data_IF_840522216942
#
_entry.id   IF_840522216942
#
_cell.length_a   1.000
_cell.length_b   1.000
_cell.length_c   1.000
_cell.angle_alpha   90.00
_cell.angle_beta   90.00
_cell.angle_gamma   90.00
#
_symmetry.space_group_name_H-M   'P 1'
#
loop_
_entity.id
_entity.type
_entity.pdbx_description
1 polymer ?
#
# COMPACT_ATOMS: atom_id res chain seq x y z
N UNK A 1 20.51 2.89 2.12
CA UNK A 1 20.35 1.71 2.43
C UNK A 1 18.86 0.95 3.94
N UNK A 2 18.52 0.20 3.02
CA UNK A 2 17.69 -0.54 4.35
C UNK A 2 17.99 -0.98 5.69
N UNK A 3 16.86 -1.15 6.60
CA UNK A 3 17.79 -1.43 7.95
C UNK A 3 18.11 -2.57 7.97
N UNK A 4 17.67 -3.48 7.57
CA UNK A 4 18.33 -5.15 7.37
C UNK A 4 19.72 -5.19 6.26
N UNK A 5 20.07 -4.62 5.70
CA UNK A 5 21.20 -4.65 5.04
C UNK A 5 22.80 -3.29 6.29
N UNK A 6 22.28 -2.57 6.50
CA UNK A 6 22.45 -2.27 7.60
C UNK A 6 23.01 -3.08 8.95
N UNK A 7 22.14 -3.76 9.29
CA UNK A 7 21.99 -4.97 10.42
C UNK A 7 23.33 -5.70 10.03
N UNK A 8 22.94 -6.33 8.30
CA UNK A 8 24.13 -7.55 7.91
C UNK A 8 25.63 -7.02 7.51
N UNK A 9 25.62 -5.95 7.61
CA UNK A 9 26.89 -4.84 7.28
C UNK A 9 27.52 -5.41 8.66
N UNK A 10 26.69 -4.71 9.41
CA UNK A 10 27.12 -4.56 10.91
C UNK A 10 27.49 -6.02 11.57
N UNK A 11 26.66 -6.88 11.15
CA UNK A 11 26.94 -8.42 11.94
C UNK A 11 28.43 -8.90 11.17
N UNK A 12 28.55 -8.85 9.85
CA UNK A 12 29.64 -9.24 9.11
C UNK A 12 30.85 -8.81 9.42
N UNK A 13 30.84 -7.30 9.93
CA UNK A 13 31.94 -6.66 10.35
C UNK A 13 32.42 -7.04 11.90
N UNK A 14 31.40 -7.19 12.76
CA UNK A 14 31.20 -7.96 14.08
C UNK A 14 32.30 -9.13 14.08
N UNK A 15 32.28 -10.11 13.50
CA UNK A 15 32.55 -11.42 12.91
C UNK A 15 34.06 -11.32 12.62
N UNK A 16 34.11 -10.77 11.52
CA UNK A 16 35.56 -10.05 10.87
C UNK A 16 36.28 -9.45 12.62
N UNK A 17 36.08 -8.49 13.40
CA UNK A 17 36.78 -8.06 14.56
C UNK A 17 36.74 -9.52 15.23
N UNK A 18 35.71 -9.78 15.54
CA UNK A 18 35.90 -10.92 16.64
C UNK A 18 37.39 -12.10 16.21
N UNK A 19 37.40 -12.17 15.14
CA UNK A 19 37.87 -13.34 13.97
C UNK A 19 39.52 -13.42 14.40
N UNK A 20 39.43 -11.48 14.02
CA UNK A 20 40.77 -10.82 14.04
C UNK A 20 41.37 -10.70 15.05
N UNK A 21 40.75 -10.53 16.27
CA UNK A 21 41.10 -10.14 17.51
C UNK A 21 41.48 -11.76 18.65
N UNK A 22 40.84 -13.14 17.75
CA UNK A 22 41.10 -14.20 18.46
C UNK A 22 42.51 -14.99 18.27
N UNK A 23 42.59 -14.23 16.46
CA UNK A 23 44.08 -14.71 15.92
C UNK A 23 45.28 -13.65 16.94
N UNK A 24 45.23 -12.87 16.53
CA UNK A 24 46.11 -11.60 17.71
C UNK A 24 46.35 -11.89 19.10
N UNK A 25 45.31 -12.74 19.59
CA UNK A 25 45.47 -12.74 21.03
C UNK A 25 45.74 -13.96 21.94
N UNK A 26 44.85 -14.94 20.81
CA UNK A 26 44.62 -16.28 21.45
C UNK A 26 43.70 -16.56 22.85
N UNK A 27 42.89 -15.64 22.58
CA UNK A 27 42.17 -15.94 23.54
C UNK A 27 40.82 -16.22 23.97
N UNK A 28 40.30 -17.48 24.39
CA UNK A 28 39.12 -17.65 24.32
C UNK A 28 37.51 -16.84 24.66
N UNK A 29 38.24 -15.73 25.28
CA UNK A 29 36.85 -14.44 25.81
C UNK A 29 36.64 -13.96 24.48
N UNK A 30 37.18 -13.95 23.24
CA UNK A 30 36.49 -13.38 22.05
C UNK A 30 35.60 -14.23 21.71
N UNK A 31 35.30 -15.85 22.02
CA UNK A 31 34.13 -16.07 21.86
C UNK A 31 33.20 -15.66 22.04
N UNK A 32 32.88 -15.07 23.66
CA UNK A 32 31.94 -15.13 24.05
C UNK A 32 31.57 -13.38 24.26
N UNK A 33 32.40 -13.00 23.78
CA UNK A 33 32.15 -11.45 23.41
C UNK A 33 31.19 -11.70 21.73
N UNK A 34 31.44 -12.40 21.18
CA UNK A 34 30.74 -12.72 19.51
C UNK A 34 29.79 -13.30 20.05
N UNK A 35 29.16 -14.11 20.80
CA UNK A 35 28.11 -14.72 20.85
C UNK A 35 27.16 -13.40 21.36
N UNK A 36 27.79 -12.86 22.49
CA UNK A 36 26.92 -11.91 23.16
C UNK A 36 26.35 -10.76 22.13
N UNK A 37 27.00 -10.26 21.45
CA UNK A 37 26.92 -9.19 20.42
C UNK A 37 26.15 -9.67 19.49
N UNK A 38 26.40 -10.64 18.26
CA UNK A 38 24.75 -11.41 18.10
C UNK A 38 24.02 -11.88 18.76
N UNK A 39 23.73 -11.49 19.94
CA UNK A 39 22.24 -12.22 20.50
C UNK A 39 21.93 -10.44 20.93
N UNK A 40 22.60 -9.55 21.05
CA UNK A 40 22.23 -8.09 21.46
C UNK A 40 21.66 -7.55 20.19
N UNK A 41 21.70 -8.25 18.61
CA UNK A 41 22.06 -7.56 17.66
C UNK A 41 20.57 -7.88 17.36
N UNK A 42 20.32 -9.57 17.50
CA UNK A 42 18.78 -10.29 17.17
C UNK A 42 17.89 -9.31 18.08
N UNK A 43 18.21 -9.34 18.85
CA UNK A 43 17.44 -8.69 20.26
C UNK A 43 17.25 -7.11 19.35
N UNK A 44 17.88 -6.46 19.08
CA UNK A 44 17.36 -5.25 18.29
C UNK A 44 16.35 -5.41 17.47
N UNK A 45 16.79 -6.46 16.49
CA UNK A 45 16.33 -6.37 14.94
C UNK A 45 14.86 -7.40 15.59
N UNK A 46 14.53 -7.76 16.29
CA UNK A 46 13.03 -8.12 16.86
C UNK A 46 12.03 -6.84 17.79
N UNK A 47 13.41 -6.21 18.15
CA UNK A 47 12.38 -4.58 18.78
C UNK A 47 12.11 -3.98 17.53
N UNK A 48 12.89 -3.43 16.70
CA UNK A 48 12.60 -2.83 15.49
C UNK A 48 12.35 -3.33 14.76
N UNK A 49 11.53 -4.70 14.04
CA UNK A 49 10.93 -4.82 13.27
C UNK A 49 9.41 -4.27 12.89
N UNK A 50 9.49 -2.76 12.95
CA UNK A 50 8.59 -1.90 12.39
C UNK A 50 8.23 -2.95 10.90
N UNK A 51 7.07 -3.02 10.47
CA UNK A 51 6.14 -3.44 9.42
C UNK A 51 6.67 -2.12 8.39
N UNK A 52 7.77 -2.76 7.65
CA UNK A 52 8.34 -1.82 6.43
C UNK A 52 7.17 -1.25 5.25
N UNK A 53 6.76 -0.41 5.83
CA UNK A 53 5.36 -0.09 4.65
C UNK A 53 3.85 -0.75 5.58
N UNK A 54 3.39 0.48 6.01
CA UNK A 54 1.58 -0.07 6.48
C UNK A 54 0.82 0.76 4.41
N UNK A 55 1.10 -0.32 3.90
CA UNK A 55 -0.20 -0.07 2.89
C UNK A 55 -1.24 -0.36 3.17
N UNK A 56 -2.12 0.45 2.70
CA UNK A 56 -3.68 0.81 3.00
C UNK A 56 -3.78 -0.22 3.72
N UNK A 57 -4.17 -0.45 4.39
CA UNK A 57 -5.56 -1.59 5.29
C UNK A 57 -6.32 -1.34 4.49
N UNK A 58 -7.21 -2.45 3.92
CA UNK A 58 -8.61 -1.48 3.50
C UNK A 58 -9.52 -2.63 4.10
N UNK A 59 -10.68 -2.14 4.50
CA UNK A 59 -11.86 -2.80 5.36
C UNK A 59 -12.58 -3.40 4.08
N UNK A 60 -12.35 -4.79 4.24
CA UNK A 60 -13.35 -5.34 3.24
C UNK A 60 -14.85 -5.59 3.42
N UNK A 61 -15.33 -5.52 4.45
CA UNK A 61 -16.94 -5.10 4.74
C UNK A 61 -17.52 -3.41 4.69
N UNK A 62 -16.42 -2.51 3.72
CA UNK A 62 -17.08 -1.21 3.58
C UNK A 62 -16.67 -1.39 2.47
N UNK A 63 -16.25 -2.10 1.54
CA UNK A 63 -16.14 -1.87 0.20
C UNK A 63 -16.76 -3.26 -0.55
N UNK A 64 -17.10 -3.29 -1.71
CA UNK A 64 -17.41 -3.91 -2.77
C UNK A 64 -15.90 -4.95 -3.02
N UNK A 65 -16.14 -6.19 -3.10
CA UNK A 65 -15.55 -7.15 -3.10
C UNK A 65 -15.30 -7.85 -4.78
N UNK A 66 -14.25 -8.42 -5.22
CA UNK A 66 -14.12 -9.10 -6.64
C UNK A 66 -15.28 -10.07 -6.18
N UNK A 67 -16.01 -10.27 -7.82
CA UNK A 67 -16.65 -11.23 -7.60
C UNK A 67 -16.06 -12.15 -9.19
N UNK A 68 -16.75 -13.40 -9.53
CA UNK A 68 -16.36 -14.12 -11.07
C UNK A 68 -17.24 -13.24 -12.00
N UNK A 69 -18.61 -12.11 -12.12
CA UNK A 69 -19.11 -11.76 -12.76
C UNK A 69 -18.65 -10.78 -13.17
N UNK A 70 -18.13 -9.98 -12.05
CA UNK A 70 -17.31 -8.67 -11.70
C UNK A 70 -15.85 -8.67 -11.11
N UNK A 71 -14.95 -9.33 -11.91
CA UNK A 71 -13.69 -9.14 -11.48
C UNK A 71 -12.98 -7.65 -11.01
N UNK A 72 -13.44 -7.07 -12.07
CA UNK A 72 -12.65 -5.23 -11.59
C UNK A 72 -13.98 -4.67 -10.60
N UNK A 73 -14.99 -4.97 -10.64
CA UNK A 73 -15.82 -4.32 -9.50
C UNK A 73 -16.46 -2.95 -9.99
N UNK A 74 -16.46 -2.91 -11.36
CA UNK A 74 -17.02 -1.47 -12.02
C UNK A 74 -18.41 -1.32 -11.76
N UNK A 75 -18.75 -0.79 -12.08
CA UNK A 75 -20.43 -0.78 -12.16
C UNK A 75 -20.97 -0.99 -13.46
N UNK A 76 -21.84 -2.09 -13.49
CA UNK A 76 -22.46 -2.41 -14.44
C UNK A 76 -23.87 -2.41 -14.62
N UNK A 77 -24.39 -2.22 -15.68
CA UNK A 77 -25.62 -1.31 -16.03
C UNK A 77 -26.79 -2.46 -15.14
N UNK A 78 -26.56 -3.89 -15.03
CA UNK A 78 -27.66 -4.55 -14.09
C UNK A 78 -27.79 -4.40 -12.52
N UNK A 79 -26.59 -3.85 -12.57
CA UNK A 79 -26.28 -3.45 -10.78
C UNK A 79 -27.02 -2.09 -10.24
N UNK A 80 -26.82 -1.27 -11.49
CA UNK A 80 -27.86 0.52 -10.95
C UNK A 80 -29.06 0.22 -10.74
N UNK A 81 -29.82 -0.52 -11.41
CA UNK A 81 -31.04 -1.07 -11.17
C UNK A 81 -31.49 -1.86 -10.27
N UNK A 82 -30.68 -3.20 -9.80
CA UNK A 82 -30.66 -3.92 -8.60
C UNK A 82 -29.56 -3.69 -7.38
N UNK A 83 -28.85 -2.84 -7.06
CA UNK A 83 -28.43 -2.40 -5.94
C UNK A 83 -28.17 -0.59 -5.84
N UNK A 84 -29.15 0.42 -5.74
CA UNK A 84 -29.15 1.14 -5.43
C UNK A 84 -28.05 1.94 -4.38
N UNK A 85 -27.45 1.16 -3.64
CA UNK A 85 -27.02 1.77 -2.53
C UNK A 85 -25.61 1.04 -2.62
N UNK A 86 -24.98 0.74 -3.94
CA UNK A 86 -23.32 -0.05 -3.76
C UNK A 86 -22.71 0.84 -3.17
N UNK A 87 -21.52 -0.26 -2.27
CA UNK A 87 -20.20 0.50 -1.77
C UNK A 87 -19.17 0.78 -2.61
N UNK A 88 -18.37 1.65 -2.61
CA UNK A 88 -16.82 1.83 -3.20
C UNK A 88 -15.93 0.14 -3.25
N UNK A 89 -16.01 0.70 -4.67
CA UNK A 89 -14.65 -0.97 -4.92
C UNK A 89 -13.71 -0.88 -3.92
N UNK A 90 -12.76 -2.06 -3.91
CA UNK A 90 -11.44 -2.43 -3.05
C UNK A 90 -10.46 -1.81 -4.32
N UNK A 91 -9.55 -1.07 -3.60
CA UNK A 91 -8.48 -0.65 -4.59
C UNK A 91 -7.59 -1.43 -5.40
N UNK A 92 -7.53 -1.28 -6.34
CA UNK A 92 -7.17 -2.44 -7.71
C UNK A 92 -5.44 -2.24 -7.84
N UNK A 93 -5.10 -1.13 -6.92
CA UNK A 93 -3.76 -1.43 -6.84
C UNK A 93 -3.12 -2.19 -5.96
N UNK A 94 -3.56 -2.38 -4.58
CA UNK A 94 -3.06 -3.32 -3.18
C UNK A 94 -3.11 -4.53 -4.01
N UNK A 95 -1.75 -4.66 -3.58
CA UNK A 95 -1.21 -6.59 -3.89
C UNK A 95 -2.22 -7.55 -3.35
N UNK A 96 -3.02 -7.53 -2.54
CA UNK A 96 -4.37 -8.30 -1.69
C UNK A 96 -5.19 -8.17 -2.77
N UNK A 97 -5.97 -6.95 -3.33
CA UNK A 97 -6.94 -6.86 -4.03
C UNK A 97 -6.60 -7.35 -5.25
N UNK A 98 -5.03 -7.26 -5.87
CA UNK A 98 -4.93 -7.50 -7.00
C UNK A 98 -5.12 -9.06 -7.07
N UNK A 99 -4.27 -9.82 -6.35
CA UNK A 99 -4.32 -11.41 -6.39
C UNK A 99 -5.61 -12.03 -6.22
N UNK A 100 -6.61 -10.98 -5.68
CA UNK A 100 -7.96 -11.41 -5.58
C UNK A 100 -8.78 -11.37 -7.20
N UNK A 101 -8.35 -10.81 -7.82
CA UNK A 101 -8.86 -10.11 -8.93
C UNK A 101 -8.63 -11.02 -10.40
N UNK A 102 -6.96 -11.18 -9.75
CA UNK A 102 -6.64 -12.27 -11.18
C UNK A 102 -6.96 -13.94 -10.44
N UNK A 103 -7.42 -14.46 -9.51
CA UNK A 103 -7.97 -15.16 -9.09
C UNK A 103 -9.06 -15.11 -9.54
N UNK A 104 -10.09 -14.07 -9.46
CA UNK A 104 -11.37 -14.62 -9.91
C UNK A 104 -11.82 -14.38 -11.67
N UNK A 105 -10.41 -14.10 -12.11
CA UNK A 105 -10.23 -14.21 -13.93
C UNK A 105 -9.66 -15.52 -13.91
N UNK A 106 -8.75 -15.73 -13.59
CA UNK A 106 -8.64 -17.70 -13.21
C UNK A 106 -9.74 -18.13 -13.26
N UNK A 107 -10.93 -18.17 -12.56
CA UNK A 107 -12.11 -18.74 -12.24
C UNK A 107 -13.05 -18.65 -13.29
N UNK A 108 -13.18 -17.20 -13.31
CA UNK A 108 -14.18 -17.66 -14.73
C UNK A 108 -13.78 -17.37 -15.90
N UNK A 109 -12.09 -17.71 -16.49
CA UNK A 109 -11.96 -18.18 -17.70
C UNK A 109 -11.66 -19.70 -17.47
N UNK A 110 -11.68 -20.17 -16.39
CA UNK A 110 -11.66 -21.82 -16.64
C UNK A 110 -12.55 -22.62 -16.50
N UNK A 111 -13.67 -21.74 -16.53
CA UNK A 111 -15.51 -22.36 -16.53
C UNK A 111 -15.44 -22.65 -18.00
N UNK A 112 -14.51 -22.07 -18.96
CA UNK A 112 -14.76 -22.41 -19.96
C UNK A 112 -13.85 -22.75 -20.76
N UNK A 113 -12.51 -22.74 -20.71
CA UNK A 113 -11.01 -22.97 -20.87
C UNK A 113 -10.77 -23.79 -20.11
N UNK A 114 -9.21 -24.91 -20.50
CA UNK A 114 -8.67 -25.26 -19.84
C UNK A 114 -7.81 -25.18 -18.77
N UNK A 115 -7.88 -25.29 -17.92
CA UNK A 115 -7.49 -25.01 -16.21
C UNK A 115 -5.68 -24.83 -16.27
N UNK A 116 -5.10 -25.73 -17.34
CA UNK A 116 -3.77 -25.77 -17.35
C UNK A 116 -3.52 -24.30 -18.27
N UNK A 117 -3.72 -23.72 -18.45
CA UNK A 117 -3.81 -22.10 -19.86
C UNK A 117 -2.99 -21.61 -18.25
N UNK A 118 -3.06 -21.61 -16.73
CA UNK A 118 -2.51 -21.14 -15.85
C UNK A 118 -1.45 -21.51 -15.19
N UNK A 119 -1.35 -22.67 -15.19
CA UNK A 119 -0.18 -23.52 -14.33
C UNK A 119 1.42 -23.60 -14.63
N UNK A 120 1.79 -22.54 -15.62
CA UNK A 120 2.98 -22.45 -16.07
C UNK A 120 3.92 -21.40 -15.57
N UNK A 121 4.89 -20.98 -15.04
CA UNK A 121 5.63 -20.06 -14.74
C UNK A 121 6.04 -18.91 -14.75
N UNK A 122 5.80 -19.22 -16.78
CA UNK A 122 5.40 -17.73 -17.27
C UNK A 122 4.19 -17.38 -17.94
N UNK A 123 3.00 -17.99 -17.45
CA UNK A 123 1.86 -18.12 -17.59
C UNK A 123 1.27 -16.41 -16.62
N UNK A 124 1.80 -16.58 -15.57
CA UNK A 124 1.44 -15.36 -14.96
C UNK A 124 1.29 -14.31 -15.24
N UNK A 125 2.74 -13.95 -15.50
CA UNK A 125 3.56 -12.96 -16.48
C UNK A 125 2.17 -12.42 -17.46
N UNK A 126 2.19 -13.30 -18.42
CA UNK A 126 1.36 -13.24 -19.40
C UNK A 126 -0.14 -13.08 -19.18
N UNK A 127 -1.00 -13.35 -18.04
CA UNK A 127 -1.74 -13.24 -17.38
C UNK A 127 -1.86 -11.32 -17.39
N UNK A 128 -0.85 -11.14 -16.19
CA UNK A 128 -0.98 -9.95 -15.72
C UNK A 128 -0.52 -8.40 -17.11
N UNK A 129 -0.12 -8.86 -18.26
CA UNK A 129 0.43 -8.50 -19.45
C UNK A 129 -1.14 -8.38 -20.02
N UNK A 130 -1.54 -9.47 -20.21
CA UNK A 130 -3.02 -9.22 -21.16
C UNK A 130 -3.95 -8.24 -19.74
N UNK A 131 -3.75 -8.27 -18.52
CA UNK A 131 -5.02 -7.14 -17.80
C UNK A 131 -4.73 -5.88 -17.93
N UNK A 132 -3.67 -5.38 -18.63
CA UNK A 132 -3.31 -4.33 -18.72
C UNK A 132 -4.10 -3.12 -18.89
N UNK A 133 -5.01 -3.72 -20.30
CA UNK A 133 -6.34 -2.90 -20.53
C UNK A 133 -7.66 -3.27 -19.77
N UNK A 134 -7.53 -3.72 -18.46
CA UNK A 134 -8.80 -4.24 -17.46
C UNK A 134 -8.47 -3.20 -16.22
N UNK A 135 -9.18 -2.48 -16.17
CA UNK A 135 -8.98 -1.47 -15.00
C UNK A 135 -10.25 -0.93 -13.95
N UNK A 136 -10.16 -0.87 -12.82
CA UNK A 136 -11.50 -0.45 -12.19
C UNK A 136 -11.53 1.16 -12.44
N UNK A 137 -12.84 1.46 -12.75
CA UNK A 137 -12.94 3.16 -12.94
C UNK A 137 -13.22 4.09 -11.84
N UNK A 138 -12.24 4.97 -11.85
CA UNK A 138 -12.47 5.92 -10.96
C UNK A 138 -14.40 5.92 -10.06
N UNK A 139 -14.72 6.32 -10.40
CA UNK A 139 -16.30 5.92 -10.24
C UNK A 139 -16.85 4.25 -9.48
N UNK A 140 -16.88 4.03 -8.60
CA UNK A 140 -17.47 2.32 -8.72
C UNK A 140 -18.83 2.74 -7.25
N UNK A 141 -19.18 3.46 -6.96
CA UNK A 141 -20.79 3.58 -6.03
C UNK A 141 -21.43 3.82 -6.96
N UNK A 142 -23.04 3.47 -6.21
CA UNK A 142 -23.95 4.31 -7.06
C UNK A 142 -24.66 4.57 -5.39
N UNK A 143 -25.09 5.68 -5.51
CA UNK A 143 -25.01 7.17 -6.58
C UNK A 143 -23.58 7.38 -6.70
N UNK A 144 -23.09 8.11 -7.87
CA UNK A 144 -21.34 8.62 -8.12
C UNK A 144 -21.23 9.43 -6.63
N UNK A 145 -20.48 9.42 -6.34
CA UNK A 145 -19.72 10.31 -4.95
C UNK A 145 -19.40 11.91 -5.53
N UNK A 146 -20.76 12.33 -5.21
CA UNK A 146 -20.60 14.02 -5.94
C UNK A 146 -20.32 15.11 -4.78
N UNK A 147 -20.70 14.40 -3.63
CA UNK A 147 -20.26 15.30 -2.25
C UNK A 147 -18.83 14.63 -1.63
N UNK A 148 -18.13 13.83 -1.68
CA UNK A 148 -17.11 13.75 -1.78
C UNK A 148 -15.93 14.48 -2.77
N UNK A 149 -16.37 15.25 -4.19
CA UNK A 149 -15.86 15.33 -5.08
C UNK A 149 -15.94 17.03 -5.05
N UNK A 150 -17.56 17.20 -4.21
CA UNK A 150 -17.21 19.49 -3.77
C UNK A 150 -16.47 19.37 -2.86
N UNK A 151 -16.47 18.35 -1.56
CA UNK A 151 -15.70 18.53 -1.05
C UNK A 151 -14.08 18.36 -0.64
N UNK A 152 -13.76 17.35 -2.01
CA UNK A 152 -11.96 17.83 -2.24
C UNK A 152 -11.99 18.95 -3.02
N UNK A 153 -12.85 19.43 -3.89
CA UNK A 153 -12.47 20.97 -4.57
C UNK A 153 -12.91 22.25 -3.58
N UNK A 154 -13.44 22.24 -2.27
CA UNK A 154 -14.48 23.68 -1.74
C UNK A 154 -14.25 23.13 -0.21
N UNK A 155 -14.25 22.33 0.06
CA UNK A 155 -14.08 21.76 1.82
C UNK A 155 -13.11 22.97 2.14
N UNK A 156 -12.23 22.94 2.13
CA UNK A 156 -11.09 24.03 2.50
C UNK A 156 -11.30 25.03 2.27
N UNK A 157 -12.12 25.53 1.24
CA UNK A 157 -12.32 26.80 1.09
C UNK A 157 -13.04 27.59 2.47
N UNK A 158 -12.49 28.15 3.39
CA UNK A 158 -12.80 28.86 4.11
C UNK A 158 -13.45 30.41 3.76
N UNK A 159 -14.25 31.05 4.27
CA UNK A 159 -15.45 31.96 3.61
C UNK A 159 -15.04 33.06 4.72
N UNK A 160 -14.67 34.49 4.14
CA UNK A 160 -14.34 34.96 4.95
C UNK A 160 -15.54 36.07 4.97
N UNK A 161 -17.13 35.64 4.39
CA UNK A 161 -18.36 36.38 4.65
C UNK A 161 -18.71 35.78 6.15
N UNK A 162 -18.22 34.42 6.46
CA UNK A 162 -18.95 34.08 7.94
C UNK A 162 -17.90 34.75 8.65
N UNK A 163 -17.24 35.89 8.93
CA UNK A 163 -16.29 36.23 9.75
C UNK A 163 -15.07 35.32 10.41
N UNK A 164 -14.49 34.29 9.91
CA UNK A 164 -13.63 33.64 9.73
C UNK A 164 -11.77 34.60 10.02
N UNK A 165 -11.60 34.84 10.92
CA UNK A 165 -10.36 35.32 11.10
C UNK A 165 -8.76 34.86 10.08
N UNK A 166 -8.87 33.66 9.78
CA UNK A 166 -8.12 32.73 9.15
C UNK A 166 -8.58 33.15 7.33
N UNK A 167 -9.43 33.36 6.88
CA UNK A 167 -9.79 34.08 5.77
C UNK A 167 -9.87 35.16 5.30
N UNK A 168 -10.43 35.81 6.84
CA UNK A 168 -10.16 37.69 6.36
C UNK A 168 -8.61 37.80 6.28
N UNK A 169 -7.50 37.39 7.13
CA UNK A 169 -6.04 37.52 6.95
C UNK A 169 -5.58 37.08 5.96
N UNK A 170 -6.13 36.20 5.10
CA UNK A 170 -5.41 36.01 3.66
C UNK A 170 -5.47 36.71 2.56
N UNK A 171 -7.03 37.96 3.29
CA UNK A 171 -6.96 39.15 2.38
C UNK A 171 -6.23 39.84 2.56
N UNK A 172 -5.45 40.51 4.43
CA UNK A 172 -4.95 40.94 4.80
C UNK A 172 -4.08 42.41 3.62
N UNK A 173 -3.66 43.08 3.41
CA UNK A 173 -2.27 43.52 2.75
C UNK A 173 -1.28 43.15 2.91
N UNK A 174 0.13 42.42 3.46
CA UNK A 174 1.12 42.34 3.31
C UNK A 174 1.46 43.49 4.54
N UNK A 175 1.80 43.44 6.09
CA UNK A 175 2.35 44.84 6.64
C UNK A 175 3.06 45.28 5.20
N UNK A 176 2.80 46.97 4.30
CA UNK A 176 3.42 47.50 3.74
C UNK A 176 2.67 47.99 2.85
N UNK A 177 1.64 47.53 2.08
CA UNK A 177 0.30 48.14 0.94
C UNK A 177 0.17 49.47 1.58
N UNK A 178 0.22 50.23 0.98
CA UNK A 178 -0.01 51.54 1.13
C UNK A 178 -1.61 51.72 0.51
N UNK A 179 -2.42 52.75 1.32
CA UNK A 179 -3.67 52.56 0.90
C UNK A 179 -3.94 53.83 -0.22
N UNK A 180 -4.49 53.26 -0.79
CA UNK A 180 -4.77 53.84 -2.02
C UNK A 180 -6.32 54.28 -1.70
#
# INVERSE_FOLDING_TARGET
>A
MPMNEKLNAITRLVVLLCVTGFIATQNLNFIWISILTIACIIAYHKLNNKPIENFEKQDFLKHTTPTEQNPMMNVLLPEINGNSNRKSALKSYLPETEKIINTKVKEQVSKRLDERLFKGVNNELNLEYSMRNFYTTASTTIPNDQEGFSQFLYGDMISAKEGNPIALARQQPRLGSLPG
#
